data_IF_519758776004
#
_entry.id   IF_519758776004
#
_cell.length_a   1.000
_cell.length_b   1.000
_cell.length_c   1.000
_cell.angle_alpha   90.00
_cell.angle_beta   90.00
_cell.angle_gamma   90.00
#
_symmetry.space_group_name_H-M   'P 1'
#
loop_
_entity.id
_entity.type
_entity.pdbx_description
1 polymer ?
#
# COMPACT_ATOMS: atom_id res chain seq x y z
N UNK A 1 -27.23 15.00 14.43
CA UNK A 1 -27.67 13.65 15.25
C UNK A 1 -26.17 12.86 15.52
N UNK A 2 -25.10 12.97 16.46
CA UNK A 2 -23.77 12.56 17.03
C UNK A 2 -24.28 11.21 16.97
N UNK A 3 -23.60 10.35 16.03
CA UNK A 3 -23.38 8.92 15.93
C UNK A 3 -22.30 8.92 17.09
N UNK A 4 -23.23 8.14 18.02
CA UNK A 4 -21.95 7.23 19.34
C UNK A 4 -20.92 6.01 18.78
N UNK A 5 -19.63 6.33 18.30
CA UNK A 5 -18.67 5.55 18.54
C UNK A 5 -18.39 4.98 19.59
N UNK A 6 -18.50 3.27 19.70
CA UNK A 6 -18.70 2.50 20.87
C UNK A 6 -17.52 2.63 21.55
N UNK A 7 -17.67 2.82 22.85
CA UNK A 7 -16.65 2.69 23.94
C UNK A 7 -15.23 1.57 23.44
N UNK A 8 -15.28 0.78 22.71
CA UNK A 8 -14.31 -0.27 22.84
C UNK A 8 -13.49 0.33 21.46
N UNK A 9 -13.73 0.91 20.82
CA UNK A 9 -12.82 1.56 19.49
C UNK A 9 -11.69 2.20 20.37
N UNK A 10 -12.26 3.32 21.20
CA UNK A 10 -11.61 4.48 21.89
C UNK A 10 -10.91 3.18 22.97
N UNK A 11 -10.86 2.39 24.03
CA UNK A 11 -10.12 1.52 24.70
C UNK A 11 -8.76 1.73 23.64
N UNK A 12 -8.85 0.55 22.81
CA UNK A 12 -7.53 -0.52 21.37
C UNK A 12 -6.97 1.06 21.00
N UNK A 13 -7.68 2.36 20.63
CA UNK A 13 -6.72 3.22 20.19
C UNK A 13 -5.64 4.19 21.31
N UNK A 14 -6.52 4.21 22.28
CA UNK A 14 -5.85 4.51 23.41
C UNK A 14 -4.40 3.66 24.24
N UNK A 15 -4.56 2.27 23.52
CA UNK A 15 -3.79 1.38 24.36
C UNK A 15 -2.20 1.55 23.62
N UNK A 16 -2.81 1.47 21.94
CA UNK A 16 -1.80 1.33 21.30
C UNK A 16 -0.98 2.95 21.06
N UNK A 17 -1.77 3.82 21.04
CA UNK A 17 -1.34 5.40 21.46
C UNK A 17 -0.66 5.62 23.09
N UNK A 18 -0.73 4.39 24.33
CA UNK A 18 0.38 4.72 25.31
C UNK A 18 1.63 3.95 25.12
N UNK A 19 1.21 2.89 24.10
CA UNK A 19 2.70 1.98 24.26
C UNK A 19 3.42 2.79 23.36
N UNK A 20 3.15 3.44 22.03
CA UNK A 20 3.62 4.45 21.15
C UNK A 20 4.34 6.01 22.06
N UNK A 21 4.13 6.24 23.04
CA UNK A 21 4.55 7.67 23.79
C UNK A 21 5.62 6.72 24.35
N UNK A 22 5.45 5.34 24.93
CA UNK A 22 6.81 5.12 25.38
C UNK A 22 7.85 4.99 25.01
N UNK A 23 7.70 4.86 23.67
CA UNK A 23 8.75 4.10 22.09
C UNK A 23 9.13 5.62 22.16
N UNK A 24 8.72 6.39 22.19
CA UNK A 24 8.74 7.68 21.38
C UNK A 24 9.85 8.80 22.92
N UNK A 25 9.86 8.23 23.79
CA UNK A 25 10.46 8.99 24.65
C UNK A 25 11.99 8.42 25.04
N UNK A 26 12.03 7.16 24.82
CA UNK A 26 13.23 6.46 24.98
C UNK A 26 14.23 6.78 23.88
N UNK A 27 13.39 7.29 22.26
CA UNK A 27 14.32 7.46 21.20
C UNK A 27 14.88 8.89 21.44
N UNK A 28 14.21 9.81 22.16
CA UNK A 28 14.08 11.15 22.24
C UNK A 28 15.61 11.07 23.23
N UNK A 29 15.39 10.16 24.47
CA UNK A 29 16.45 10.49 25.44
C UNK A 29 17.73 9.80 24.86
N UNK A 30 17.91 8.84 23.46
CA UNK A 30 19.20 8.80 22.59
C UNK A 30 19.61 9.09 22.00
N UNK A 31 18.99 10.83 21.61
CA UNK A 31 19.47 11.58 20.62
C UNK A 31 19.45 12.74 21.42
N UNK A 32 19.15 12.87 22.56
CA UNK A 32 18.86 14.09 23.48
C UNK A 32 20.58 14.02 24.57
N UNK A 33 21.37 13.29 24.66
CA UNK A 33 22.30 13.22 25.47
C UNK A 33 23.33 13.70 25.52
N UNK A 34 23.63 14.56 24.13
CA UNK A 34 25.24 14.89 24.01
C UNK A 34 25.07 16.54 23.55
N UNK A 35 23.90 17.52 24.13
CA UNK A 35 24.05 19.03 24.47
C UNK A 35 23.43 19.35 25.79
N UNK A 36 24.25 19.30 26.34
CA UNK A 36 24.30 20.10 28.09
C UNK A 36 25.68 20.34 28.41
N UNK A 37 26.46 21.39 28.21
CA UNK A 37 27.66 21.82 29.08
C UNK A 37 28.58 22.61 28.03
N UNK A 38 28.35 23.56 28.13
CA UNK A 38 29.71 24.23 27.73
C UNK A 38 29.37 26.21 27.16
N UNK A 39 29.25 26.77 27.92
CA UNK A 39 29.49 28.28 27.24
C UNK A 39 30.47 28.79 27.56
N UNK A 40 30.82 29.51 26.44
CA UNK A 40 32.35 30.21 26.70
C UNK A 40 32.96 30.41 24.98
N UNK A 41 32.84 31.97 24.76
CA UNK A 41 33.40 32.48 23.67
C UNK A 41 33.77 31.83 22.33
N UNK A 42 33.42 32.94 21.60
CA UNK A 42 34.13 32.83 19.85
C UNK A 42 35.84 32.78 20.16
N UNK A 43 36.46 32.82 18.89
CA UNK A 43 36.60 33.40 18.41
C UNK A 43 36.78 32.88 16.64
N UNK A 44 35.91 33.90 15.21
CA UNK A 44 36.57 33.42 14.28
C UNK A 44 37.60 32.94 13.70
N UNK A 45 37.64 31.73 13.06
CA UNK A 45 38.80 32.41 11.52
C UNK A 45 38.90 30.46 10.98
N UNK A 46 38.92 30.45 9.71
CA UNK A 46 39.30 29.58 8.06
C UNK A 46 38.44 28.80 7.91
N UNK A 47 38.04 29.31 7.00
CA UNK A 47 37.79 27.74 5.38
C UNK A 47 38.84 27.18 5.59
N UNK A 48 38.73 25.67 5.27
CA UNK A 48 39.49 24.89 4.36
C UNK A 48 38.47 23.88 4.24
N UNK A 49 38.11 23.73 2.31
CA UNK A 49 38.58 22.62 1.51
C UNK A 49 38.09 21.14 1.94
N UNK A 50 37.17 20.94 1.75
CA UNK A 50 36.76 19.10 1.76
C UNK A 50 35.45 18.86 1.81
N UNK A 51 35.33 18.43 0.10
CA UNK A 51 33.44 18.06 -0.12
C UNK A 51 32.85 16.90 0.46
N UNK A 52 32.25 17.04 0.43
CA UNK A 52 30.95 15.74 0.83
C UNK A 52 29.67 16.46 1.69
N UNK A 53 28.94 17.07 0.42
CA UNK A 53 27.83 17.68 1.00
C UNK A 53 26.88 16.90 1.41
N UNK A 54 26.31 16.06 2.72
CA UNK A 54 24.88 15.63 2.53
C UNK A 54 24.20 16.62 2.58
N UNK A 55 23.03 16.50 1.42
CA UNK A 55 21.93 17.09 1.23
C UNK A 55 21.43 17.48 2.10
N UNK A 56 21.43 18.65 2.28
CA UNK A 56 20.40 19.41 3.89
C UNK A 56 18.84 18.74 3.24
N UNK A 57 18.14 18.03 4.76
CA UNK A 57 17.42 18.05 4.37
C UNK A 57 16.16 19.14 4.46
N UNK A 58 15.34 19.00 3.41
CA UNK A 58 14.27 19.72 3.27
C UNK A 58 13.40 20.75 4.34
N UNK A 59 13.67 22.30 4.42
CA UNK A 59 12.82 22.88 5.55
C UNK A 59 11.82 22.75 5.01
N UNK A 60 10.95 21.72 6.35
CA UNK A 60 9.52 21.52 6.12
C UNK A 60 8.56 22.60 6.98
N UNK A 61 7.43 23.53 6.64
CA UNK A 61 6.63 23.89 7.47
C UNK A 61 5.01 24.23 6.76
N UNK A 62 4.22 24.46 7.62
CA UNK A 62 2.51 24.92 6.85
C UNK A 62 2.08 24.09 6.49
N UNK A 63 1.41 23.96 5.70
CA UNK A 63 0.06 22.85 5.51
C UNK A 63 0.36 22.22 4.82
N UNK A 64 0.21 20.97 4.41
CA UNK A 64 0.15 19.95 3.26
C UNK A 64 -1.55 19.40 3.01
N UNK A 65 -2.18 20.22 1.85
CA UNK A 65 -3.51 19.01 1.99
C UNK A 65 -3.45 17.75 0.89
N UNK A 66 -3.65 16.75 1.75
CA UNK A 66 -3.16 15.72 1.51
C UNK A 66 -4.76 14.82 0.64
N UNK A 67 -4.36 14.27 -0.11
CA UNK A 67 -5.81 13.53 -0.66
C UNK A 67 -5.27 11.75 -0.98
N UNK A 68 -6.39 10.91 0.00
CA UNK A 68 -5.53 9.78 0.63
C UNK A 68 -7.05 9.13 0.94
N UNK A 69 -6.41 7.30 1.00
CA UNK A 69 -7.26 7.10 1.75
C UNK A 69 -7.71 7.68 3.37
N UNK A 70 -8.35 6.99 4.21
CA UNK A 70 -8.91 7.34 5.06
C UNK A 70 -7.78 6.25 6.47
N UNK A 71 -6.81 6.94 7.04
CA UNK A 71 -5.74 6.58 8.04
C UNK A 71 -4.44 6.66 7.27
N UNK A 72 -4.43 7.27 5.87
CA UNK A 72 -3.24 7.07 5.11
C UNK A 72 -2.18 8.65 5.49
N UNK A 73 -2.85 9.59 6.04
CA UNK A 73 -1.99 10.55 6.92
C UNK A 73 -1.82 10.41 8.28
N UNK A 74 -1.59 8.95 8.20
CA UNK A 74 -0.58 8.36 9.72
C UNK A 74 -0.54 9.47 10.61
N UNK A 75 -1.20 10.17 11.09
CA UNK A 75 -1.75 10.54 12.53
C UNK A 75 -0.65 10.37 13.60
N UNK A 76 -0.27 9.50 13.74
CA UNK A 76 0.37 8.92 15.35
C UNK A 76 1.70 8.48 14.35
N UNK A 77 2.51 7.95 13.40
CA UNK A 77 3.50 7.64 13.61
C UNK A 77 4.23 8.95 12.95
N UNK A 78 3.09 10.12 12.71
CA UNK A 78 3.95 11.60 12.00
C UNK A 78 3.74 12.42 13.11
N UNK A 79 3.69 12.21 14.10
CA UNK A 79 3.08 13.47 15.28
C UNK A 79 4.22 14.08 15.50
N UNK A 80 5.84 13.33 15.39
CA UNK A 80 6.49 13.72 15.94
C UNK A 80 7.08 14.60 15.24
N UNK A 81 7.18 14.65 14.08
CA UNK A 81 7.68 15.06 13.04
C UNK A 81 6.88 16.32 12.73
N UNK A 82 5.72 16.20 12.30
CA UNK A 82 4.80 17.46 12.45
C UNK A 82 4.79 18.57 13.42
N UNK A 83 5.25 18.19 14.18
CA UNK A 83 5.65 18.99 15.75
C UNK A 83 6.88 19.56 15.71
N UNK A 84 7.90 18.75 15.39
CA UNK A 84 9.09 19.74 15.24
C UNK A 84 9.03 20.48 14.16
N UNK A 85 8.34 20.41 13.11
CA UNK A 85 8.96 21.22 12.27
C UNK A 85 8.11 22.37 11.53
N UNK A 86 6.34 22.48 12.49
CA UNK A 86 5.20 22.84 12.57
C UNK A 86 4.16 22.80 11.29
N UNK A 87 4.11 21.60 10.82
CA UNK A 87 3.46 20.80 10.12
C UNK A 87 1.96 20.42 10.06
N UNK A 88 1.08 21.05 9.66
CA UNK A 88 -0.40 20.52 9.60
C UNK A 88 -0.64 19.94 8.48
N UNK A 89 -1.07 18.17 8.56
CA UNK A 89 -2.00 18.05 7.64
C UNK A 89 -3.06 18.19 7.59
N UNK A 90 -4.04 18.19 6.84
CA UNK A 90 -5.71 18.49 6.05
C UNK A 90 -5.72 17.38 5.50
N UNK A 91 -6.29 16.13 5.49
CA UNK A 91 -6.32 14.84 4.61
C UNK A 91 -7.87 15.07 4.19
N UNK A 92 -8.02 15.00 2.67
CA UNK A 92 -9.39 14.59 2.13
C UNK A 92 -9.00 13.35 1.33
N UNK A 93 -10.22 12.23 2.29
CA UNK A 93 -10.33 11.15 2.17
C UNK A 93 -11.11 10.70 0.56
N UNK A 94 -10.64 9.37 0.04
CA UNK A 94 -11.34 8.90 -0.96
C UNK A 94 -12.14 7.96 -0.76
N UNK A 95 -13.01 7.33 -1.66
CA UNK A 95 -13.77 5.87 -1.42
C UNK A 95 -12.93 5.22 -2.39
N UNK A 96 -12.46 5.57 -3.43
CA UNK A 96 -12.25 4.95 -4.73
C UNK A 96 -11.05 5.50 -5.24
N UNK A 97 -10.51 5.28 -6.73
CA UNK A 97 -9.52 6.02 -7.46
C UNK A 97 -10.20 6.72 -7.86
N UNK A 98 -11.39 6.91 -8.48
CA UNK A 98 -12.00 7.78 -9.09
C UNK A 98 -12.40 9.07 -8.88
N UNK A 99 -12.48 9.32 -7.05
CA UNK A 99 -12.53 10.39 -6.31
C UNK A 99 -11.43 11.35 -6.82
N UNK A 100 -10.18 10.70 -6.67
CA UNK A 100 -8.60 11.70 -7.13
C UNK A 100 -8.98 11.98 -8.74
N UNK A 101 -9.04 11.87 -9.29
CA UNK A 101 -9.43 12.41 -10.35
C UNK A 101 -10.32 13.63 -10.19
N UNK A 102 -11.97 13.05 -9.91
CA UNK A 102 -13.00 13.91 -9.89
C UNK A 102 -12.18 14.93 -8.61
N UNK A 103 -11.84 14.90 -7.66
CA UNK A 103 -11.61 16.30 -6.44
C UNK A 103 -9.77 16.61 -7.24
N UNK A 104 -9.43 16.60 -7.65
CA UNK A 104 -8.25 16.85 -8.48
C UNK A 104 -8.94 18.31 -10.12
N UNK A 105 -9.87 17.51 -10.72
CA UNK A 105 -10.13 18.42 -11.74
C UNK A 105 -11.42 19.74 -11.17
N UNK A 106 -11.81 18.95 -9.68
CA UNK A 106 -12.68 20.00 -9.01
C UNK A 106 -12.03 21.13 -8.22
N UNK A 107 -11.20 20.81 -7.39
CA UNK A 107 -10.17 21.12 -6.60
C UNK A 107 -9.05 22.58 -7.26
N UNK A 108 -8.83 22.73 -8.67
CA UNK A 108 -8.15 23.07 -9.43
C UNK A 108 -6.39 23.51 -8.68
N UNK A 109 -6.28 22.33 -8.28
CA UNK A 109 -4.74 22.24 -7.37
C UNK A 109 -4.68 22.65 -6.26
N UNK A 110 -5.80 21.83 -5.20
CA UNK A 110 -5.68 22.54 -3.82
C UNK A 110 -5.30 21.12 -3.09
N UNK A 111 -4.49 20.44 -3.65
CA UNK A 111 -3.84 19.21 -3.18
C UNK A 111 -2.05 19.86 -3.18
N UNK A 112 -1.47 18.80 -1.60
CA UNK A 112 -0.06 19.25 -2.06
C UNK A 112 0.48 17.80 -2.39
N UNK A 113 0.16 16.67 -1.34
CA UNK A 113 0.39 15.26 -1.80
C UNK A 113 -1.00 14.78 -2.11
N UNK A 114 -0.68 13.50 -3.03
CA UNK A 114 -1.47 12.53 -3.15
C UNK A 114 -1.13 11.02 -2.77
N UNK A 115 -1.58 9.79 -2.14
CA UNK A 115 -1.34 8.67 -2.53
C UNK A 115 -2.40 7.96 -3.58
N UNK A 116 -2.00 6.83 -4.62
CA UNK A 116 -2.31 6.30 -4.95
C UNK A 116 -1.56 4.49 -5.38
N UNK A 117 -2.84 4.03 -5.97
CA UNK A 117 -2.28 2.65 -5.84
C UNK A 117 -0.99 2.63 -7.63
N UNK A 118 -0.45 1.91 -7.71
CA UNK A 118 0.88 2.05 -8.78
C UNK A 118 0.11 1.99 -9.70
N UNK A 119 -1.28 0.79 -10.29
CA UNK A 119 -2.28 0.69 -11.38
C UNK A 119 -2.25 2.05 -11.92
N UNK A 120 -2.63 3.17 -11.30
CA UNK A 120 -3.63 4.60 -12.11
C UNK A 120 -2.12 5.57 -12.64
N UNK A 121 -0.92 5.23 -12.45
CA UNK A 121 0.30 5.67 -12.81
C UNK A 121 -0.20 6.33 -14.52
N UNK A 122 -0.19 5.80 -15.07
CA UNK A 122 -0.46 6.22 -16.69
C UNK A 122 -1.54 6.97 -16.86
N UNK A 123 -2.45 6.92 -16.02
CA UNK A 123 -3.73 7.47 -16.08
C UNK A 123 -3.58 9.06 -15.64
N UNK A 124 -2.99 9.32 -14.70
CA UNK A 124 -2.65 10.46 -13.71
C UNK A 124 -1.39 11.28 -14.59
N UNK A 125 -0.38 10.77 -15.09
CA UNK A 125 0.59 10.70 -15.93
C UNK A 125 -0.51 11.69 -16.93
N UNK A 126 -1.22 10.84 -17.78
CA UNK A 126 -2.26 11.25 -18.99
C UNK A 126 -2.94 12.86 -18.69
N UNK A 127 -3.56 12.86 -17.39
CA UNK A 127 -4.16 14.12 -16.91
C UNK A 127 -3.42 15.00 -16.92
N UNK A 128 -2.03 14.69 -16.70
CA UNK A 128 -1.34 15.93 -16.33
C UNK A 128 -1.00 16.09 -14.69
N UNK A 129 -1.24 14.76 -14.09
CA UNK A 129 -1.86 15.45 -12.81
C UNK A 129 -0.30 15.14 -11.83
N UNK A 130 0.12 14.41 -12.42
CA UNK A 130 1.51 13.67 -11.71
C UNK A 130 2.89 15.24 -11.77
N UNK A 131 3.62 15.23 -11.01
CA UNK A 131 4.93 15.86 -10.97
C UNK A 131 5.95 14.86 -11.20
N UNK A 132 7.12 15.20 -11.94
CA UNK A 132 8.42 14.53 -11.26
C UNK A 132 9.11 14.97 -9.97
N UNK A 133 9.46 14.00 -9.63
CA UNK A 133 10.21 14.03 -8.07
C UNK A 133 11.69 14.24 -8.44
N UNK A 134 12.13 15.26 -7.53
CA UNK A 134 13.04 15.43 -7.07
C UNK A 134 14.01 14.71 -6.18
N UNK A 135 14.98 13.41 -6.82
CA UNK A 135 14.74 12.50 -5.58
C UNK A 135 16.42 12.70 -4.79
N UNK A 136 16.58 13.98 -5.03
CA UNK A 136 17.85 14.18 -4.61
C UNK A 136 17.55 15.24 -3.20
N UNK A 137 15.87 15.58 -3.38
CA UNK A 137 15.23 16.56 -1.92
C UNK A 137 14.94 15.05 -0.91
N UNK A 138 15.27 13.96 -1.63
CA UNK A 138 14.50 12.65 -0.73
C UNK A 138 15.47 11.46 -0.78
N UNK A 139 16.32 11.71 0.04
CA UNK A 139 17.72 10.70 0.28
C UNK A 139 17.12 9.01 1.34
N UNK A 140 15.92 9.28 1.86
CA UNK A 140 16.25 8.02 1.93
C UNK A 140 15.63 7.30 1.52
N UNK A 141 15.43 7.95 0.06
CA UNK A 141 14.71 6.86 -1.08
C UNK A 141 15.94 5.87 -1.40
N UNK A 142 17.16 6.11 -1.21
CA UNK A 142 18.29 5.08 -0.97
C UNK A 142 18.51 3.88 -0.45
N UNK A 143 17.36 3.82 0.51
CA UNK A 143 17.50 3.20 1.58
C UNK A 143 16.08 1.90 1.13
N UNK A 144 15.66 2.17 0.02
CA UNK A 144 14.45 1.22 -0.45
C UNK A 144 14.80 0.08 -0.93
N UNK A 145 14.13 -1.07 -0.88
CA UNK A 145 14.49 -2.45 -1.26
C UNK A 145 14.58 -2.09 -2.92
N UNK A 146 15.87 -3.14 -3.28
CA UNK A 146 15.76 -3.01 -5.21
C UNK A 146 14.72 -2.77 -6.19
N UNK A 147 13.86 -3.86 -5.70
CA UNK A 147 12.50 -3.72 -6.49
C UNK A 147 11.95 -2.62 -6.57
N UNK A 148 12.26 -1.71 -5.17
CA UNK A 148 10.81 -0.61 -5.22
C UNK A 148 11.78 0.74 -5.74
N UNK A 149 13.38 0.51 -5.90
CA UNK A 149 14.13 1.78 -6.28
C UNK A 149 14.43 1.73 -7.59
N UNK A 150 14.92 0.16 -8.07
CA UNK A 150 15.21 0.19 -9.61
C UNK A 150 14.09 0.13 -10.30
N UNK A 151 14.34 0.97 -11.85
CA UNK A 151 13.77 0.79 -13.12
C UNK A 151 12.91 -0.30 -13.33
N UNK A 152 11.78 -0.86 -13.78
CA UNK A 152 11.32 -2.21 -14.10
C UNK A 152 10.51 -1.72 -15.32
N UNK A 153 10.36 -2.99 -16.34
CA UNK A 153 10.25 -2.67 -17.68
C UNK A 153 8.23 -1.80 -17.84
N UNK A 154 7.78 -1.68 -16.73
CA UNK A 154 5.99 -1.81 -16.71
C UNK A 154 6.45 0.14 -16.19
N UNK A 155 7.59 0.69 -15.88
CA UNK A 155 7.54 2.01 -15.76
C UNK A 155 6.27 2.65 -14.47
N UNK A 156 6.80 1.93 -13.77
CA UNK A 156 5.55 2.49 -12.49
C UNK A 156 5.34 2.83 -11.55
N UNK A 157 6.29 3.54 -11.32
CA UNK A 157 6.85 4.94 -10.29
C UNK A 157 8.33 5.48 -11.42
N UNK A 158 8.76 5.02 -11.79
CA UNK A 158 10.19 5.44 -12.59
C UNK A 158 9.79 5.47 -14.20
N UNK A 159 10.13 6.34 -14.65
CA UNK A 159 9.74 6.28 -16.31
C UNK A 159 11.27 5.83 -16.68
N UNK A 160 11.02 5.42 -18.08
CA UNK A 160 11.71 5.07 -18.99
C UNK A 160 13.46 5.92 -18.95
N UNK A 161 12.92 7.54 -18.90
CA UNK A 161 14.75 8.53 -18.45
C UNK A 161 15.06 8.38 -17.75
N UNK A 162 15.02 7.41 -16.48
CA UNK A 162 15.14 7.72 -14.75
C UNK A 162 13.72 8.87 -13.75
N UNK A 163 13.22 9.52 -14.51
CA UNK A 163 12.21 9.95 -14.09
C UNK A 163 11.27 9.66 -13.05
N UNK A 164 11.23 9.80 -11.42
CA UNK A 164 10.11 9.29 -10.44
C UNK A 164 9.05 9.93 -10.86
N UNK A 165 7.94 9.64 -10.77
CA UNK A 165 6.38 10.28 -10.86
C UNK A 165 5.59 9.45 -9.62
N UNK A 166 6.01 8.50 -8.53
CA UNK A 166 5.59 8.28 -7.34
C UNK A 166 6.98 7.75 -6.66
N UNK A 167 6.81 7.61 -5.47
CA UNK A 167 7.52 6.50 -4.08
C UNK A 167 6.68 6.23 -3.79
N UNK A 168 7.34 4.58 -3.68
CA UNK A 168 6.63 3.68 -2.86
C UNK A 168 7.15 3.81 -1.11
N UNK A 169 5.74 3.85 -0.73
CA UNK A 169 6.44 4.02 0.90
C UNK A 169 5.15 2.92 1.51
N UNK A 170 4.59 2.02 1.07
CA UNK A 170 3.69 0.39 1.70
C UNK A 170 3.77 0.15 0.69
N UNK A 171 3.17 -1.13 0.76
CA UNK A 171 2.46 -2.46 -0.28
C UNK A 171 2.47 -3.95 0.22
N UNK A 172 1.73 -4.70 -0.09
CA UNK A 172 0.97 -6.02 -0.03
C UNK A 172 1.10 -6.99 -1.23
N UNK A 173 0.52 -8.16 -0.93
CA UNK A 173 0.46 -8.63 -1.82
C UNK A 173 -1.23 -9.56 -1.61
N UNK A 174 -1.69 -10.20 -2.96
CA UNK A 174 -2.55 -10.51 -2.71
C UNK A 174 -2.68 -11.86 -2.64
N UNK A 175 -3.48 -13.01 -2.01
CA UNK A 175 -3.66 -14.85 -1.46
C UNK A 175 -5.18 -15.04 -1.44
N UNK A 176 -4.93 -15.77 -1.44
CA UNK A 176 -6.05 -16.81 -0.29
C UNK A 176 -6.10 -16.83 0.87
N UNK A 177 -7.02 -16.69 1.58
CA UNK A 177 -7.61 -15.72 2.81
C UNK A 177 -8.44 -16.69 3.36
N UNK A 178 -7.82 -17.97 4.33
CA UNK A 178 -9.23 -18.99 4.91
C UNK A 178 -8.91 -18.81 6.37
N UNK A 179 -9.54 -19.67 7.32
CA UNK A 179 -9.80 -20.13 8.75
C UNK A 179 -9.86 -21.36 8.84
N UNK A 180 -7.62 -21.26 9.16
CA UNK A 180 -7.69 -23.10 9.62
C UNK A 180 -8.25 -23.58 10.57
N UNK A 181 -9.47 -23.13 11.58
CA UNK A 181 -10.00 -24.10 11.86
C UNK A 181 -11.13 -24.69 10.57
N UNK A 182 -11.92 -24.18 10.37
CA UNK A 182 -13.01 -24.37 9.36
C UNK A 182 -11.90 -25.34 8.23
N UNK A 183 -10.74 -24.26 7.57
CA UNK A 183 -10.32 -25.19 6.35
C UNK A 183 -8.82 -25.37 6.56
N UNK A 184 -8.38 -27.06 7.56
CA UNK A 184 -7.01 -26.98 7.40
C UNK A 184 -5.93 -27.51 6.69
N UNK A 185 -5.19 -26.63 7.04
CA UNK A 185 -4.45 -26.70 5.69
C UNK A 185 -4.54 -25.97 4.47
N UNK A 186 -5.70 -25.17 4.49
CA UNK A 186 -5.81 -24.22 3.72
C UNK A 186 -6.02 -24.90 1.83
N UNK A 187 -5.61 -24.13 1.17
CA UNK A 187 -5.90 -24.22 -0.02
C UNK A 187 -4.29 -23.76 -0.79
N UNK A 188 -3.78 -24.44 -1.84
CA UNK A 188 -2.65 -24.08 -2.93
C UNK A 188 -2.61 -23.96 -4.26
N UNK A 189 -3.83 -23.58 -4.20
CA UNK A 189 -4.33 -23.18 -5.86
C UNK A 189 -5.90 -22.61 -5.88
N UNK A 190 -6.27 -21.44 -6.63
CA UNK A 190 -6.99 -20.76 -7.13
C UNK A 190 -7.94 -21.61 -7.11
N UNK A 191 -7.58 -22.62 -8.68
CA UNK A 191 -8.61 -23.33 -9.14
C UNK A 191 -9.57 -24.55 -7.96
N UNK A 192 -8.37 -24.72 -6.93
CA UNK A 192 -9.43 -25.48 -5.84
C UNK A 192 -10.75 -24.52 -5.08
N UNK A 193 -10.92 -23.41 -5.33
CA UNK A 193 -11.76 -22.33 -5.08
C UNK A 193 -13.09 -22.78 -5.85
N UNK A 194 -12.83 -23.12 -7.43
CA UNK A 194 -13.95 -24.09 -8.25
C UNK A 194 -14.56 -25.17 -7.74
N UNK A 195 -14.16 -25.99 -7.11
CA UNK A 195 -14.48 -27.03 -6.56
C UNK A 195 -16.07 -26.86 -5.88
N UNK A 196 -16.77 -27.78 -6.34
CA UNK A 196 -18.38 -27.74 -5.73
C UNK A 196 -18.64 -27.53 -4.61
N UNK A 197 -17.45 -28.07 -3.23
CA UNK A 197 -17.52 -28.30 -1.93
C UNK A 197 -17.69 -26.45 -1.00
N UNK A 198 -16.90 -25.27 -2.05
CA UNK A 198 -17.07 -24.38 -1.93
C UNK A 198 -18.26 -22.96 -2.40
N UNK A 199 -19.66 -23.92 -2.91
CA UNK A 199 -20.74 -23.29 -3.58
C UNK A 199 -20.97 -22.52 -2.36
N UNK A 200 -21.46 -21.27 -2.62
CA UNK A 200 -21.93 -20.43 -1.74
C UNK A 200 -21.05 -20.40 -0.25
N UNK A 201 -19.75 -20.73 -0.05
CA UNK A 201 -18.71 -20.34 1.16
C UNK A 201 -17.37 -19.75 0.07
N UNK A 202 -17.44 -19.05 -0.49
CA UNK A 202 -16.71 -18.17 -1.16
C UNK A 202 -16.84 -16.76 -0.83
N UNK A 203 -15.81 -16.14 -0.20
CA UNK A 203 -16.24 -14.83 0.03
C UNK A 203 -15.49 -13.79 -1.28
N UNK A 204 -16.02 -12.95 -1.96
CA UNK A 204 -15.33 -11.95 -2.89
C UNK A 204 -15.34 -10.41 -2.56
N UNK A 205 -14.33 -9.13 -2.92
CA UNK A 205 -14.77 -8.29 -2.60
C UNK A 205 -15.33 -7.46 -4.17
N UNK A 206 -15.68 -6.24 -3.94
CA UNK A 206 -16.32 -5.61 -4.60
C UNK A 206 -15.13 -4.90 -5.77
N UNK A 207 -14.36 -5.15 -6.13
CA UNK A 207 -13.18 -4.75 -6.71
C UNK A 207 -12.46 -5.48 -8.45
N UNK A 208 -13.38 -4.49 -9.05
CA UNK A 208 -13.41 -4.98 -10.62
C UNK A 208 -12.04 -5.03 -10.82
N UNK A 209 -10.73 -4.07 -10.60
CA UNK A 209 -10.05 -4.63 -11.11
C UNK A 209 -8.98 -5.40 -10.79
N UNK A 210 -8.89 -5.60 -9.02
CA UNK A 210 -8.10 -5.93 -8.54
C UNK A 210 -8.64 -7.93 -9.08
N UNK A 211 -9.93 -7.65 -9.09
CA UNK A 211 -10.72 -9.50 -9.75
C UNK A 211 -10.24 -9.67 -10.69
N UNK A 212 -9.77 -8.94 -12.16
CA UNK A 212 -9.43 -8.72 -13.56
C UNK A 212 -8.07 -9.12 -13.54
N UNK A 213 -7.65 -8.25 -12.95
CA UNK A 213 -5.78 -8.32 -12.54
C UNK A 213 -5.83 -9.66 -12.20
N UNK A 214 -5.90 -10.31 -10.78
CA UNK A 214 -5.72 -11.96 -10.76
C UNK A 214 -5.96 -12.31 -10.81
N UNK A 215 -7.11 -12.75 -12.32
CA UNK A 215 -7.72 -13.48 -13.07
C UNK A 215 -6.93 -13.72 -14.15
N UNK A 216 -6.35 -12.76 -14.85
CA UNK A 216 -5.49 -12.85 -15.68
C UNK A 216 -3.87 -12.81 -15.25
N UNK A 217 -3.94 -12.89 -14.37
CA UNK A 217 -2.15 -13.17 -13.98
C UNK A 217 -2.60 -15.03 -13.44
N UNK A 218 -3.92 -15.35 -12.92
CA UNK A 218 -3.76 -17.04 -12.87
C UNK A 218 -3.90 -17.52 -13.89
N UNK A 219 -4.23 -16.82 -15.15
CA UNK A 219 -4.49 -17.44 -16.03
C UNK A 219 -3.04 -17.12 -17.31
N UNK A 220 -2.23 -16.53 -16.68
CA UNK A 220 -0.45 -16.05 -17.47
C UNK A 220 -0.80 -15.16 -18.45
N UNK A 221 -1.41 -14.18 -18.26
CA UNK A 221 -2.18 -12.90 -19.33
C UNK A 221 -1.42 -12.07 -18.39
N UNK A 222 -1.06 -10.82 -19.19
CA UNK A 222 -1.04 -9.60 -18.76
C UNK A 222 -2.28 -8.59 -18.78
N UNK A 223 -2.45 -8.32 -17.48
CA UNK A 223 -3.59 -7.62 -16.95
C UNK A 223 -3.73 -6.35 -17.92
N UNK A 224 -2.18 -5.47 -17.91
CA UNK A 224 -2.50 -4.32 -18.48
C UNK A 224 -2.21 -4.16 -20.01
N UNK A 225 -2.19 -4.96 -20.63
CA UNK A 225 -1.97 -5.73 -22.02
C UNK A 225 -2.44 -6.88 -22.93
N UNK A 226 -3.79 -6.82 -21.88
CA UNK A 226 -4.93 -8.18 -21.99
C UNK A 226 -5.33 -7.77 -23.36
N UNK A 227 -5.21 -8.60 -24.30
CA UNK A 227 -5.71 -8.62 -25.78
C UNK A 227 -7.53 -8.93 -25.84
N UNK A 228 -7.97 -8.27 -26.61
CA UNK A 228 -9.94 -8.31 -26.51
C UNK A 228 -10.17 -10.15 -26.79
N UNK A 229 -9.37 -10.24 -27.90
CA UNK A 229 -9.52 -11.93 -28.50
C UNK A 229 -9.17 -12.84 -26.96
N UNK A 230 -8.62 -12.69 -25.95
CA UNK A 230 -8.46 -13.52 -24.87
C UNK A 230 -9.79 -13.18 -23.66
N UNK A 231 -9.98 -12.02 -23.25
CA UNK A 231 -11.17 -11.47 -23.14
C UNK A 231 -12.52 -12.50 -22.24
N UNK A 232 -12.53 -13.35 -23.34
CA UNK A 232 -13.51 -14.52 -22.74
C UNK A 232 -13.37 -14.60 -21.99
N UNK A 233 -12.21 -15.77 -21.72
CA UNK A 233 -11.40 -16.72 -20.84
C UNK A 233 -11.57 -16.84 -19.26
N UNK A 234 -10.83 -14.92 -19.20
CA UNK A 234 -11.62 -14.21 -18.00
C UNK A 234 -12.50 -13.90 -17.34
N UNK A 235 -13.58 -13.41 -18.31
CA UNK A 235 -14.88 -13.51 -17.95
C UNK A 235 -15.35 -14.85 -17.26
N UNK A 236 -15.38 -15.87 -18.08
CA UNK A 236 -15.91 -16.95 -17.99
C UNK A 236 -15.55 -17.57 -16.66
N UNK A 237 -13.85 -16.97 -16.29
CA UNK A 237 -13.20 -17.99 -15.10
C UNK A 237 -13.80 -17.27 -13.84
N UNK A 238 -13.87 -15.35 -13.78
CA UNK A 238 -15.11 -14.68 -13.04
C UNK A 238 -16.12 -15.26 -12.77
N UNK A 239 -16.93 -15.33 -13.59
CA UNK A 239 -18.29 -15.54 -13.67
C UNK A 239 -18.55 -17.23 -12.82
N UNK A 240 -17.41 -18.15 -13.40
CA UNK A 240 -17.68 -19.61 -12.15
C UNK A 240 -16.72 -19.03 -10.91
N UNK A 241 -16.44 -17.97 -10.24
CA UNK A 241 -15.66 -17.71 -9.40
C UNK A 241 -16.44 -17.59 -8.36
N UNK A 242 -17.38 -16.08 -8.92
CA UNK A 242 -18.72 -15.63 -8.82
C UNK A 242 -19.66 -16.07 -8.33
N UNK A 243 -20.13 -17.45 -8.76
CA UNK A 243 -20.97 -18.41 -8.87
C UNK A 243 -20.68 -19.12 -7.99
N UNK A 244 -19.37 -19.22 -6.78
CA UNK A 244 -18.93 -19.85 -5.77
C UNK A 244 -19.12 -19.21 -4.38
N UNK A 245 -19.78 -17.96 -4.79
CA UNK A 245 -19.43 -16.81 -3.36
C UNK A 245 -20.99 -17.11 -3.18
N UNK A 246 -21.04 -16.55 -1.84
CA UNK A 246 -22.57 -16.27 -1.25
C UNK A 246 -23.34 -15.06 -1.34
N UNK A 247 -21.84 -14.09 -1.56
CA UNK A 247 -22.13 -12.74 -1.77
C UNK A 247 -20.87 -11.73 -2.37
N UNK A 248 -20.61 -10.66 -3.14
CA UNK A 248 -19.98 -9.59 -3.28
C UNK A 248 -19.53 -8.92 -2.43
N UNK A 249 -18.94 -8.89 -1.26
CA UNK A 249 -18.26 -7.79 -0.17
C UNK A 249 -18.31 -6.20 -0.53
N UNK A 250 -18.62 -5.28 -0.06
CA UNK A 250 -18.13 -4.12 -0.24
C UNK A 250 -16.97 -3.87 -0.13
N UNK A 251 -16.49 -4.78 0.70
CA UNK A 251 -15.01 -4.23 1.38
C UNK A 251 -14.34 -5.59 1.89
N UNK A 252 -12.81 -4.89 2.08
CA UNK A 252 -12.66 -5.98 2.58
C UNK A 252 -12.72 -6.34 4.40
N UNK A 253 -13.39 -5.57 4.90
CA UNK A 253 -13.88 -5.17 6.91
C UNK A 253 -14.86 -6.68 6.08
N UNK A 254 -16.04 -6.03 5.24
CA UNK A 254 -17.00 -7.11 5.27
C UNK A 254 -16.94 -8.28 5.03
N UNK A 255 -16.32 -8.50 3.75
CA UNK A 255 -15.44 -9.92 3.61
C UNK A 255 -14.43 -10.47 4.45
N UNK A 256 -13.88 -9.97 5.40
CA UNK A 256 -13.60 -10.52 6.49
C UNK A 256 -14.20 -11.38 7.77
N UNK A 257 -14.81 -9.96 7.89
CA UNK A 257 -16.36 -10.42 8.63
C UNK A 257 -17.24 -11.88 8.34
N UNK A 258 -17.63 -11.85 7.05
CA UNK A 258 -18.30 -12.97 6.69
C UNK A 258 -17.34 -14.02 6.97
N UNK A 259 -16.22 -14.01 6.85
CA UNK A 259 -15.13 -15.18 7.19
C UNK A 259 -15.24 -15.30 8.61
N UNK A 260 -14.97 -14.69 9.16
CA UNK A 260 -15.36 -14.91 10.99
C UNK A 260 -16.37 -15.16 11.54
N UNK A 261 -17.41 -15.04 11.14
CA UNK A 261 -18.94 -15.29 11.35
C UNK A 261 -19.38 -16.70 10.81
N UNK A 262 -18.47 -17.43 9.90
CA UNK A 262 -17.93 -18.61 9.04
C UNK A 262 -19.93 -19.07 8.24
N UNK A 263 -19.74 -17.32 7.75
CA UNK A 263 -20.44 -17.38 6.44
C UNK A 263 -19.47 -17.61 5.17
N UNK A 264 -18.72 -17.61 5.28
CA UNK A 264 -17.47 -18.10 3.97
C UNK A 264 -16.56 -18.84 4.63
N UNK A 265 -15.57 -19.69 4.29
CA UNK A 265 -14.75 -20.36 4.35
C UNK A 265 -13.25 -19.97 4.25
N UNK A 266 -13.45 -18.96 3.07
CA UNK A 266 -12.22 -18.60 2.02
C UNK A 266 -12.49 -17.61 1.60
N UNK A 267 -11.66 -16.72 1.22
CA UNK A 267 -11.52 -15.37 0.54
C UNK A 267 -10.86 -15.33 -0.96
N UNK A 268 -11.31 -15.24 -1.86
CA UNK A 268 -10.46 -14.69 -3.29
C UNK A 268 -10.51 -13.16 -2.83
N UNK A 269 -9.22 -12.74 -3.53
CA UNK A 269 -8.16 -11.65 -3.31
C UNK A 269 -8.15 -11.19 -1.70
N UNK A 270 -7.65 -12.12 -1.40
CA UNK A 270 -7.65 -11.84 0.45
C UNK A 270 -5.91 -11.18 0.00
N UNK A 271 -5.86 -10.79 1.11
CA UNK A 271 -4.64 -10.12 1.58
C UNK A 271 -4.08 -9.79 3.54
N UNK A 272 -3.11 -10.19 4.15
CA UNK A 272 -2.53 -10.27 5.16
C UNK A 272 -3.21 -9.03 5.66
N UNK A 273 -3.86 -8.07 5.96
CA UNK A 273 -4.66 -7.08 6.78
C UNK A 273 -6.15 -7.56 7.52
N UNK A 274 -6.46 -8.99 6.76
CA UNK A 274 -7.78 -9.31 6.61
C UNK A 274 -7.32 -10.33 8.21
N UNK A 275 -6.15 -10.80 8.41
CA UNK A 275 -5.57 -11.71 9.23
C UNK A 275 -5.78 -10.91 10.43
N UNK A 276 -5.23 -9.72 10.09
CA UNK A 276 -5.28 -8.61 11.60
C UNK A 276 -6.54 -8.15 11.75
N UNK A 277 -7.52 -7.90 10.89
CA UNK A 277 -9.21 -7.99 11.14
C UNK A 277 -9.78 -9.05 11.98
N UNK A 278 -9.69 -10.20 11.53
CA UNK A 278 -9.84 -11.17 12.27
C UNK A 278 -9.14 -11.13 13.39
N UNK A 279 -8.00 -11.20 13.97
CA UNK A 279 -7.43 -11.51 14.84
C UNK A 279 -8.46 -10.15 16.31
N UNK A 280 -8.11 -9.00 15.61
CA UNK A 280 -9.27 -8.00 16.13
C UNK A 280 -10.65 -8.63 16.72
N UNK A 281 -11.19 -9.51 15.85
CA UNK A 281 -11.90 -10.04 16.03
C UNK A 281 -12.63 -10.93 16.99
N UNK A 282 -11.01 -11.69 17.13
CA UNK A 282 -11.09 -12.57 18.35
C UNK A 282 -10.60 -14.06 17.58
N UNK A 283 -10.71 -14.14 16.01
CA UNK A 283 -10.44 -15.15 15.49
C UNK A 283 -8.70 -15.18 14.96
N UNK A 284 -8.22 -15.69 15.58
CA UNK A 284 -6.05 -15.84 15.10
C UNK A 284 -5.71 -17.01 14.55
N UNK A 285 -7.18 -17.52 13.76
CA UNK A 285 -7.06 -18.74 13.02
C UNK A 285 -7.19 -18.44 11.43
N UNK A 286 -7.52 -17.20 11.33
CA UNK A 286 -7.14 -16.41 9.82
C UNK A 286 -5.59 -16.11 9.27
N UNK A 287 -5.40 -16.82 7.94
CA UNK A 287 -3.81 -16.59 7.37
C UNK A 287 -4.12 -16.48 5.70
N UNK A 288 -3.40 -15.87 5.75
CA UNK A 288 -3.44 -15.61 3.89
C UNK A 288 -2.16 -16.27 3.33
N UNK A 289 -2.34 -16.55 2.23
CA UNK A 289 -1.08 -17.12 1.12
C UNK A 289 -1.38 -17.04 0.32
N UNK A 290 -0.14 -17.09 -0.62
CA UNK A 290 -0.21 -16.99 -2.31
C UNK A 290 -0.24 -18.47 -2.84
N UNK A 291 -0.96 -18.88 -3.44
CA UNK A 291 -1.04 -20.13 -4.13
C UNK A 291 0.00 -20.08 -5.27
N UNK A 292 0.20 -21.32 -5.84
CA UNK A 292 1.19 -22.22 -7.02
C UNK A 292 0.95 -21.57 -7.85
N UNK A 293 0.12 -20.79 -8.46
CA UNK A 293 -0.14 -20.36 -9.66
C UNK A 293 0.29 -18.81 -9.41
N UNK A 294 1.18 -18.07 -8.27
CA UNK A 294 1.30 -16.91 -7.78
C UNK A 294 0.03 -15.93 -7.58
N UNK A 295 0.40 -14.19 -7.62
CA UNK A 295 -0.79 -13.16 -6.97
C UNK A 295 -0.80 -12.47 -7.76
N UNK A 296 -1.31 -10.58 -7.09
CA UNK A 296 -0.36 -9.87 -7.86
C UNK A 296 -0.27 -8.86 -6.59
N UNK A 297 0.44 -7.90 -6.36
CA UNK A 297 0.70 -7.19 -5.67
C UNK A 297 0.75 -5.80 -5.65
N UNK A 298 0.12 -4.75 -4.64
CA UNK A 298 0.13 -3.29 -5.02
C UNK A 298 0.96 -3.01 -3.72
N UNK A 299 1.17 -1.76 -4.39
CA UNK A 299 2.07 -0.72 -3.82
C UNK A 299 1.30 0.70 -3.83
N UNK A 300 1.39 0.98 -3.03
CA UNK A 300 1.10 2.51 -2.67
C UNK A 300 1.95 3.67 -2.99
N UNK A 301 1.75 4.71 -3.43
CA UNK A 301 3.16 5.58 -4.07
C UNK A 301 2.31 7.16 -3.33
N UNK A 302 3.56 7.69 -2.97
CA UNK A 302 3.31 9.11 -2.58
C UNK A 302 3.50 9.53 -3.57
N UNK A 303 2.67 10.74 -4.37
CA UNK A 303 3.05 11.43 -5.47
C UNK A 303 2.69 12.98 -5.56
N UNK A 304 3.60 13.87 -5.84
CA UNK A 304 3.33 15.39 -5.57
C UNK A 304 2.50 15.69 -7.10
N UNK A 305 1.17 16.70 -6.68
CA UNK A 305 0.24 17.41 -7.76
C UNK A 305 1.08 18.21 -8.45
N UNK A 306 1.42 18.31 -9.76
CA UNK A 306 1.81 19.15 -10.85
C UNK A 306 1.31 20.56 -10.41
N UNK A 307 0.38 20.69 -9.87
CA UNK A 307 -0.39 22.03 -9.41
C UNK A 307 -0.19 22.35 -7.94
N UNK A 308 1.17 22.04 -7.36
CA UNK A 308 1.54 22.40 -5.73
C UNK A 308 1.98 23.05 -5.82
N UNK A 309 1.97 24.45 -5.00
CA UNK A 309 3.33 25.15 -4.68
C UNK A 309 3.97 24.64 -3.65
N UNK A 310 3.91 23.55 -2.88
CA UNK A 310 4.37 23.24 -1.43
C UNK A 310 5.20 21.82 -1.63
N UNK A 311 5.64 21.97 -2.65
CA UNK A 311 7.05 20.71 -2.87
C UNK A 311 7.51 20.85 -1.94
N UNK A 312 8.08 21.59 -1.36
CA UNK A 312 9.54 21.15 -0.61
C UNK A 312 9.46 20.76 0.65
N UNK A 313 8.24 21.05 1.72
CA UNK A 313 7.40 20.63 2.70
C UNK A 313 7.29 19.28 2.53
N UNK A 314 6.60 18.42 1.26
CA UNK A 314 5.88 17.62 0.60
C UNK A 314 7.30 16.08 0.70
N UNK A 315 8.29 17.01 -0.41
CA UNK A 315 9.85 15.94 0.03
C UNK A 315 10.35 15.62 1.01
N UNK A 316 9.98 17.04 2.03
CA UNK A 316 10.17 16.43 3.06
C UNK A 316 9.31 15.22 4.37
N UNK A 317 7.81 15.43 3.97
CA UNK A 317 7.02 14.26 4.10
C UNK A 317 7.57 13.56 3.87
N UNK A 318 7.75 13.08 2.67
CA UNK A 318 8.36 11.46 1.99
C UNK A 318 9.24 11.29 2.80
N UNK A 319 10.65 12.25 2.66
CA UNK A 319 11.91 11.65 2.92
C UNK A 319 11.50 11.15 4.50
N UNK A 320 11.05 11.74 4.99
CA UNK A 320 10.68 11.24 6.61
C UNK A 320 9.76 9.90 7.09
N UNK A 321 8.72 9.57 6.03
CA UNK A 321 8.22 8.73 6.12
C UNK A 321 8.90 7.22 5.87
N UNK A 322 10.09 7.70 4.95
CA UNK A 322 11.07 6.31 4.59
C UNK A 322 12.34 6.61 5.45
N UNK A 323 12.22 7.18 6.38
CA UNK A 323 13.05 6.91 7.71
C UNK A 323 12.74 5.26 8.13
N UNK A 324 14.24 4.66 8.60
CA UNK A 324 13.42 3.31 8.40
C UNK A 324 12.92 3.14 9.95
N UNK A 325 13.35 4.08 10.86
CA UNK A 325 12.50 3.40 11.84
C UNK A 325 10.92 3.73 11.82
N UNK A 326 10.82 5.01 10.94
CA UNK A 326 9.32 5.76 11.08
C UNK A 326 8.80 4.73 10.19
N UNK A 327 9.25 4.44 9.02
CA UNK A 327 8.89 3.04 7.53
C UNK A 327 8.28 1.85 8.59
N UNK A 328 8.60 1.72 9.82
CA UNK A 328 8.33 0.51 10.29
C UNK A 328 7.24 0.83 11.29
N UNK A 329 7.64 1.92 11.55
CA UNK A 329 6.08 2.24 12.50
C UNK A 329 4.72 2.68 11.48
N UNK A 330 4.76 3.12 10.63
CA UNK A 330 4.07 3.16 9.35
C UNK A 330 3.36 1.91 8.90
N UNK A 331 4.75 1.01 8.57
CA UNK A 331 3.35 -0.38 8.30
C UNK A 331 2.81 -1.01 9.90
N UNK A 332 3.73 -0.76 10.49
CA UNK A 332 2.75 -1.48 11.87
C UNK A 332 1.66 -0.33 12.12
N UNK A 333 1.63 0.51 11.73
CA UNK A 333 -0.17 1.10 11.89
C UNK A 333 -1.14 1.13 10.85
N UNK A 334 -0.39 0.95 9.66
CA UNK A 334 -0.99 0.35 8.53
C UNK A 334 -1.23 -1.09 8.32
N UNK A 335 -0.92 -2.08 8.81
CA UNK A 335 -0.54 -3.77 8.87
C UNK A 335 -0.06 -3.91 7.74
N UNK A 336 0.83 -3.25 7.32
CA UNK A 336 1.22 -3.20 5.30
C UNK A 336 2.91 -3.64 5.96
N UNK A 337 3.53 -3.50 3.94
CA UNK A 337 4.51 -4.26 3.99
C UNK A 337 6.02 -3.17 3.85
N UNK A 338 6.71 -2.51 4.75
CA UNK A 338 7.85 -2.22 4.50
C UNK A 338 8.55 -1.90 3.24
N UNK A 339 8.72 -1.07 3.23
CA UNK A 339 9.57 -0.60 1.35
C UNK A 339 10.79 -0.20 1.60
N UNK A 340 11.27 0.08 3.08
CA UNK A 340 12.78 0.70 3.01
C UNK A 340 13.22 -1.07 3.91
N UNK A 341 14.74 -1.35 3.49
CA UNK A 341 15.47 -2.41 3.74
C UNK A 341 15.69 -2.72 5.20
N UNK A 342 16.30 -1.93 5.74
CA UNK A 342 16.52 -1.33 6.88
C UNK A 342 15.10 -1.30 8.01
N UNK A 343 14.02 -1.24 7.49
CA UNK A 343 12.90 -1.11 8.30
C UNK A 343 12.75 -2.75 8.99
N UNK A 344 12.90 -3.67 8.58
CA UNK A 344 12.64 -4.92 8.86
C UNK A 344 13.26 -4.83 10.02
N UNK A 345 14.03 -4.95 10.18
CA UNK A 345 14.60 -5.12 11.76
C UNK A 345 14.10 -4.19 12.88
N UNK A 346 13.14 -2.97 12.21
CA UNK A 346 12.76 -2.47 13.29
C UNK A 346 11.59 -2.65 13.17
N UNK A 347 10.71 -3.23 12.42
CA UNK A 347 9.11 -3.50 12.47
C UNK A 347 9.42 -5.08 14.05
N UNK A 348 7.44 -4.94 14.23
CA UNK A 348 7.36 -5.55 15.81
C UNK A 348 7.15 -7.04 14.93
N UNK A 349 6.97 -8.44 15.26
CA UNK A 349 6.92 -9.96 15.23
C UNK A 349 5.36 -9.97 14.49
N UNK A 350 4.65 -9.22 15.12
CA UNK A 350 3.29 -9.91 14.49
C UNK A 350 2.91 -8.80 13.46
N UNK A 351 3.42 -7.95 12.76
CA UNK A 351 3.25 -7.12 11.28
C UNK A 351 4.18 -8.05 10.38
N UNK A 352 5.67 -8.17 11.08
CA UNK A 352 6.42 -9.03 10.86
C UNK A 352 6.09 -10.22 9.96
N UNK A 353 5.56 -10.83 10.43
CA UNK A 353 5.05 -12.39 10.62
C UNK A 353 4.00 -12.61 9.54
N UNK A 354 3.62 -10.84 9.13
CA UNK A 354 2.59 -11.12 7.81
C UNK A 354 2.89 -10.93 6.74
N UNK A 355 4.60 -10.82 6.42
CA UNK A 355 5.24 -10.78 5.64
C UNK A 355 6.07 -11.69 5.28
N UNK A 356 7.20 -12.30 3.94
CA UNK A 356 8.05 -13.01 3.62
C UNK A 356 9.42 -13.05 4.50
N UNK A 357 9.44 -11.66 5.09
CA UNK A 357 11.06 -11.34 5.44
C UNK A 357 11.79 -12.39 6.07
N UNK A 358 11.47 -13.26 6.56
CA UNK A 358 12.17 -14.40 6.85
C UNK A 358 12.16 -15.91 6.29
N UNK A 359 11.29 -15.76 5.19
CA UNK A 359 11.17 -17.27 4.43
C UNK A 359 12.37 -17.48 3.95
N UNK A 360 12.99 -18.32 4.71
CA UNK A 360 14.16 -18.60 3.78
C UNK A 360 14.01 -19.58 2.12
N UNK A 361 13.00 -20.42 2.22
CA UNK A 361 12.65 -20.67 1.24
C UNK A 361 13.08 -19.64 -0.33
N UNK A 362 12.53 -18.28 -0.01
CA UNK A 362 12.34 -17.30 -1.08
C UNK A 362 13.74 -16.80 -1.36
N UNK A 363 15.00 -17.13 -0.09
CA UNK A 363 16.31 -16.52 -0.42
C UNK A 363 16.68 -16.53 0.89
N UNK A 364 18.34 -16.08 0.73
CA UNK A 364 18.95 -16.19 2.01
C UNK A 364 19.18 -14.37 2.66
N UNK A 365 19.04 -13.54 2.00
CA UNK A 365 18.82 -12.24 2.35
C UNK A 365 17.37 -11.90 2.56
N UNK A 366 17.07 -11.08 3.05
CA UNK A 366 15.72 -10.46 2.90
C UNK A 366 15.37 -9.92 1.53
N UNK A 367 16.16 -9.03 0.92
CA UNK A 367 16.09 -8.13 -0.73
C UNK A 367 15.84 -9.47 -1.32
N UNK A 368 16.86 -10.39 -1.55
CA UNK A 368 16.38 -11.54 -2.49
C UNK A 368 14.83 -12.24 -2.02
N UNK A 369 14.39 -12.32 -0.82
CA UNK A 369 13.45 -13.07 -0.28
C UNK A 369 11.81 -12.43 -1.12
N UNK A 370 12.24 -10.63 -0.55
CA UNK A 370 11.28 -9.89 -1.63
C UNK A 370 11.17 -9.77 -3.33
N UNK A 371 12.33 -10.15 -3.54
CA UNK A 371 12.15 -9.89 -5.06
C UNK A 371 11.72 -11.23 -5.78
N UNK A 372 12.22 -12.36 -4.88
CA UNK A 372 11.33 -13.51 -5.40
C UNK A 372 9.95 -13.40 -5.25
N UNK A 373 9.41 -12.98 -3.98
CA UNK A 373 8.15 -12.98 -4.00
C UNK A 373 7.32 -11.65 -4.88
N UNK A 374 8.10 -10.81 -5.35
CA UNK A 374 7.75 -9.80 -6.70
C UNK A 374 7.70 -11.02 -8.08
N UNK A 375 8.67 -12.09 -8.22
CA UNK A 375 8.26 -12.67 -9.32
C UNK A 375 6.85 -13.53 -9.23
N UNK A 376 6.49 -13.55 -7.86
CA UNK A 376 5.19 -15.19 -7.95
C UNK A 376 3.86 -13.98 -7.67
N UNK A 377 4.28 -12.90 -7.14
CA UNK A 377 2.85 -11.90 -7.03
C UNK A 377 3.61 -10.36 -7.56
N UNK A 378 3.83 -10.41 -8.89
CA UNK A 378 4.34 -9.11 -9.63
C UNK A 378 3.23 -7.53 -9.31
N UNK A 379 3.76 -6.32 -9.66
CA UNK A 379 3.30 -5.05 -9.62
C UNK A 379 2.53 -4.83 -10.75
N UNK A 380 1.59 -4.66 -11.03
CA UNK A 380 0.84 -4.61 -12.58
C UNK A 380 0.63 -3.18 -12.68
N UNK A 381 0.86 -2.48 -14.39
CA UNK A 381 -0.56 -1.37 -14.74
C UNK A 381 -1.73 -1.63 -14.39
N UNK A 382 -2.50 -0.87 -14.89
CA UNK A 382 -3.88 -0.99 -15.20
C UNK A 382 -4.21 -1.42 -16.38
N UNK A 383 -5.41 -1.77 -17.16
CA UNK A 383 -5.87 -1.76 -18.32
C UNK A 383 -5.97 -0.37 -18.95
N UNK A 384 -5.86 -0.07 -20.80
CA UNK A 384 -5.54 1.11 -20.98
C UNK A 384 -7.08 1.45 -21.00
N UNK A 385 -7.89 2.76 -20.90
CA UNK A 385 -8.46 3.97 -20.81
C UNK A 385 -9.30 4.11 -22.28
N UNK A 386 -8.51 3.92 -22.96
CA UNK A 386 -9.05 3.86 -24.37
C UNK A 386 -8.21 2.68 -25.16
N UNK A 387 -8.31 1.89 -26.30
CA UNK A 387 -7.53 0.81 -27.31
C UNK A 387 -8.92 0.06 -28.12
N UNK A 388 -8.36 -0.47 -29.07
CA UNK A 388 -8.17 -0.99 -30.49
C UNK A 388 -8.08 -2.70 -30.18
N UNK A 389 -7.14 -2.84 -29.65
CA UNK A 389 -6.56 -3.79 -29.61
C UNK A 389 -6.62 -4.53 -28.25
N UNK A 390 -6.56 -3.76 -26.79
CA UNK A 390 -6.54 -4.23 -25.56
C UNK A 390 -7.91 -3.74 -24.87
N UNK A 391 -8.49 -4.79 -23.94
CA UNK A 391 -9.06 -4.83 -23.18
C UNK A 391 -9.28 -3.66 -22.20
N UNK A 392 -10.03 -2.15 -22.32
CA UNK A 392 -9.98 -1.18 -21.33
C UNK A 392 -10.43 -1.40 -19.98
N UNK A 393 -10.01 -0.18 -19.02
CA UNK A 393 -10.63 -0.22 -17.89
C UNK A 393 -12.14 -0.24 -18.15
N UNK A 394 -12.86 0.91 -18.61
CA UNK A 394 -14.42 1.03 -18.64
C UNK A 394 -14.42 -0.51 -19.47
N UNK A 395 -14.00 -1.55 -20.27
CA UNK A 395 -14.93 -2.76 -20.31
C UNK A 395 -14.69 -3.60 -19.38
N UNK A 396 -13.76 -4.02 -18.64
CA UNK A 396 -13.75 -4.44 -17.21
C UNK A 396 -14.90 -4.11 -16.47
N UNK A 397 -14.74 -3.48 -16.29
CA UNK A 397 -15.73 -2.34 -15.27
C UNK A 397 -17.59 -2.79 -15.47
N UNK A 398 -18.07 -2.64 -16.72
CA UNK A 398 -19.48 -3.37 -17.58
C UNK A 398 -19.49 -4.79 -17.46
N UNK A 399 -18.10 -5.66 -17.67
CA UNK A 399 -18.09 -7.12 -17.31
C UNK A 399 -18.33 -7.27 -16.22
N UNK A 400 -17.84 -6.26 -15.01
CA UNK A 400 -17.93 -6.78 -13.71
C UNK A 400 -19.51 -7.09 -13.05
N UNK A 401 -20.36 -5.65 -13.72
CA UNK A 401 -21.78 -5.52 -13.25
C UNK A 401 -22.11 -7.01 -13.95
N UNK A 402 -21.89 -7.03 -15.45
CA UNK A 402 -22.83 -8.50 -15.90
C UNK A 402 -22.64 -9.67 -15.23
N UNK A 403 -21.37 -10.28 -14.95
CA UNK A 403 -20.48 -11.17 -14.54
C UNK A 403 -21.77 -11.01 -13.06
N UNK A 404 -21.85 -9.89 -11.77
CA UNK A 404 -22.71 -10.36 -10.50
C UNK A 404 -23.68 -10.42 -10.87
N UNK A 405 -24.54 -10.35 -11.90
CA UNK A 405 -26.03 -10.37 -12.25
C UNK A 405 -26.03 -11.74 -12.88
N UNK A 406 -25.10 -12.06 -13.43
CA UNK A 406 -25.21 -13.89 -14.22
C UNK A 406 -24.96 -14.54 -12.69
N UNK A 407 -24.57 -14.84 -12.13
CA UNK A 407 -24.09 -15.96 -11.01
C UNK A 407 -25.35 -16.01 -9.82
#
# INVERSE_FOLDING_TARGET
MADNIPERDVLVTTRVALEHARISRLTLLRRGGAAALGVGLMPTLLAACGGGGEAAAPEASGTIDYLSWTGYDIPDPMKAWKTANSVNVKPTYIGNHDDIQSKIKAGGGAYDLITYYQGYKDLYTELGILSTIDTGKIPNIDGLFSVFREPDARNLWIEEDGDWTGVPWTWGSIGITWDEKTLPGGLSSWYDLLDAKFKGKVAMVNDPLGAFTLTAHILGKDPAALPKAEYSEIRDFLTKMVAQTKTVSPGFTEMTKALVDGEAVVCYQGWAYQNYLAAQAGNKTVTTKTPKEGAFSFCDLYAIPSTTDNAETVDAWINEALDPILNARIAEYLVAGVTVEASVDEINADTKSLYPYDDLELGDTTGERLNKLVELAPFYGNPPIESDEFVTFGEMQESWEEIKQSA
#
